data_IF_885346696038
#
_entry.id   IF_885346696038
#
_cell.length_a   1.000
_cell.length_b   1.000
_cell.length_c   1.000
_cell.angle_alpha   90.00
_cell.angle_beta   90.00
_cell.angle_gamma   90.00
#
_symmetry.space_group_name_H-M   'P 1'
#
loop_
_entity.id
_entity.type
_entity.pdbx_description
1 polymer ?
#
# COMPACT_ATOMS: atom_id res chain seq x y z
N UNK A 1 9.97 0.78 31.55
CA UNK A 1 10.24 0.34 30.48
C UNK A 1 11.16 -0.59 29.70
N UNK A 2 11.23 -1.55 29.44
CA UNK A 2 12.59 -2.11 28.94
C UNK A 2 13.09 -1.56 27.71
N UNK A 3 14.26 -1.31 27.64
CA UNK A 3 15.09 -0.12 26.32
C UNK A 3 15.28 -1.38 25.41
N UNK A 4 15.21 -1.30 23.96
CA UNK A 4 15.38 -2.39 22.96
C UNK A 4 16.63 -1.42 22.35
N UNK A 5 18.00 -2.05 21.85
CA UNK A 5 19.01 -1.79 21.25
C UNK A 5 19.09 -2.47 19.84
N UNK A 6 19.08 -1.83 18.60
CA UNK A 6 19.09 -2.83 17.28
C UNK A 6 20.46 -2.62 17.16
N UNK A 7 21.58 -3.43 17.06
CA UNK A 7 22.75 -3.34 16.89
C UNK A 7 23.50 -3.53 15.42
N UNK A 8 24.27 -3.31 14.97
CA UNK A 8 25.23 -3.09 13.50
C UNK A 8 24.49 -3.22 12.23
N UNK A 9 22.50 -2.85 12.52
CA UNK A 9 22.18 -2.64 11.24
C UNK A 9 22.77 -2.39 10.04
N UNK A 10 22.15 -2.26 9.07
CA UNK A 10 21.75 -0.88 8.06
C UNK A 10 20.96 -0.42 8.11
N UNK A 11 20.65 0.85 8.17
CA UNK A 11 19.56 1.83 8.41
C UNK A 11 18.90 2.49 6.96
N UNK A 12 18.31 2.48 6.79
CA UNK A 12 17.75 3.03 5.34
C UNK A 12 17.32 4.43 5.95
N UNK A 13 17.26 5.49 5.07
CA UNK A 13 16.49 6.49 5.38
C UNK A 13 15.77 7.47 4.01
N UNK A 14 15.11 7.07 4.42
CA UNK A 14 13.78 7.72 3.36
C UNK A 14 13.72 8.50 2.48
N UNK A 15 14.58 10.12 3.10
CA UNK A 15 13.90 11.12 2.90
C UNK A 15 15.44 11.52 1.48
N UNK A 16 16.50 10.91 2.35
CA UNK A 16 18.02 10.99 1.64
C UNK A 16 18.24 9.54 0.58
N UNK A 17 17.27 8.24 0.64
CA UNK A 17 17.64 7.42 0.17
C UNK A 17 18.98 6.98 0.30
N UNK A 18 19.49 7.16 1.45
CA UNK A 18 20.67 6.58 1.68
C UNK A 18 21.16 5.76 3.09
N UNK A 19 21.96 4.47 3.44
CA UNK A 19 21.96 3.38 3.73
C UNK A 19 23.08 3.76 4.68
N UNK A 20 22.96 3.53 5.57
CA UNK A 20 24.09 4.02 7.18
C UNK A 20 24.07 2.63 7.80
N UNK A 21 25.43 2.33 8.42
CA UNK A 21 25.61 1.59 9.55
C UNK A 21 25.30 2.09 10.74
N UNK A 22 24.10 2.00 11.99
CA UNK A 22 24.10 2.42 12.91
C UNK A 22 23.73 1.39 14.10
N UNK A 23 24.14 1.92 14.92
CA UNK A 23 22.07 1.70 15.95
C UNK A 23 20.70 2.35 16.03
N UNK A 24 19.83 1.60 16.25
CA UNK A 24 19.02 2.30 16.84
C UNK A 24 18.21 1.81 17.99
N UNK A 25 18.01 2.43 19.07
CA UNK A 25 17.37 2.56 20.34
C UNK A 25 15.95 3.04 20.75
N UNK A 26 15.14 1.94 20.92
CA UNK A 26 13.65 2.11 21.10
C UNK A 26 13.37 1.93 23.28
N UNK A 27 12.86 3.14 23.82
CA UNK A 27 12.06 2.92 24.98
C UNK A 27 11.11 3.33 24.78
N UNK A 28 10.03 3.16 25.53
CA UNK A 28 8.47 3.13 25.31
C UNK A 28 8.01 2.54 23.90
N UNK A 29 7.27 3.91 23.61
CA UNK A 29 6.76 3.76 21.83
C UNK A 29 7.79 4.32 21.17
N UNK A 30 9.21 5.10 21.69
CA UNK A 30 9.70 5.97 21.03
C UNK A 30 10.83 5.26 20.92
N UNK A 31 11.92 6.02 19.53
CA UNK A 31 13.12 6.15 19.54
C UNK A 31 13.73 7.25 19.98
N UNK A 32 14.83 6.62 20.70
CA UNK A 32 15.67 7.95 21.53
C UNK A 32 16.76 7.67 20.87
N UNK A 33 17.42 8.80 21.51
CA UNK A 33 18.88 8.82 21.06
C UNK A 33 19.91 8.57 21.60
N UNK A 34 21.05 7.73 21.49
CA UNK A 34 22.10 6.92 21.96
C UNK A 34 22.77 7.47 23.62
N UNK A 35 22.80 8.96 23.62
CA UNK A 35 23.10 9.25 24.99
C UNK A 35 21.53 9.86 25.94
N UNK A 36 20.66 9.08 25.15
CA UNK A 36 19.31 9.22 25.94
C UNK A 36 18.92 7.49 26.66
N UNK A 37 20.08 6.53 26.19
CA UNK A 37 20.23 5.02 26.61
C UNK A 37 19.90 5.11 28.23
N UNK A 38 19.10 4.88 29.14
CA UNK A 38 19.11 4.80 30.39
C UNK A 38 20.58 3.70 30.99
N UNK A 39 21.67 3.82 31.99
CA UNK A 39 22.79 3.23 32.63
C UNK A 39 21.49 2.62 33.15
N UNK A 40 21.05 1.21 32.49
CA UNK A 40 21.11 -0.08 33.38
C UNK A 40 20.66 -1.27 32.35
N UNK A 41 19.55 -1.99 31.96
CA UNK A 41 18.96 -2.86 31.64
C UNK A 41 18.54 -2.64 30.13
N UNK A 42 19.20 -2.46 29.10
CA UNK A 42 19.23 -2.53 27.58
C UNK A 42 18.89 -4.13 26.78
N UNK A 43 18.03 -4.34 26.93
CA UNK A 43 18.08 -5.56 25.54
C UNK A 43 18.50 -4.91 24.28
N UNK A 44 19.91 -6.15 24.46
CA UNK A 44 20.21 -6.01 23.09
C UNK A 44 20.22 -7.00 21.71
N UNK A 45 19.66 -6.18 20.74
CA UNK A 45 19.74 -7.73 19.54
C UNK A 45 20.39 -6.80 18.41
N UNK A 46 21.33 -8.44 17.73
CA UNK A 46 22.68 -8.21 16.92
C UNK A 46 21.55 -7.60 15.56
N UNK A 47 21.53 -6.77 14.91
CA UNK A 47 20.69 -7.53 13.50
C UNK A 47 22.09 -6.88 12.70
N UNK A 48 23.20 -7.56 12.76
CA UNK A 48 24.21 -7.99 11.39
C UNK A 48 23.77 -8.20 10.22
N UNK A 49 24.07 -6.74 8.89
CA UNK A 49 23.64 -8.08 8.20
C UNK A 49 21.76 -7.60 7.52
N UNK A 50 21.11 -7.23 8.34
CA UNK A 50 20.03 -7.07 8.20
C UNK A 50 19.84 -5.20 7.81
N UNK A 51 18.62 -4.82 7.02
CA UNK A 51 18.29 -3.60 6.46
C UNK A 51 17.61 -3.31 7.56
N UNK A 52 17.74 -2.08 8.26
CA UNK A 52 16.78 -1.59 9.09
C UNK A 52 16.07 -0.57 8.16
N UNK A 53 14.36 -0.60 8.66
CA UNK A 53 13.38 0.41 7.85
C UNK A 53 12.91 1.11 8.96
N UNK A 54 11.67 2.37 8.31
CA UNK A 54 10.64 2.82 8.78
C UNK A 54 9.86 1.22 8.88
N UNK A 55 8.64 1.02 9.98
CA UNK A 55 8.02 0.00 9.54
C UNK A 55 7.04 0.72 7.93
N UNK A 56 7.28 -1.08 7.29
CA UNK A 56 6.46 -0.61 5.96
C UNK A 56 4.79 0.25 6.30
N UNK A 57 4.37 0.44 4.97
CA UNK A 57 2.40 1.03 4.69
C UNK A 57 2.01 -0.10 3.64
N UNK A 58 1.24 -0.67 3.73
CA UNK A 58 0.69 -1.05 2.76
C UNK A 58 -0.66 -0.58 2.35
N UNK A 59 -0.58 0.34 1.47
CA UNK A 59 -1.36 1.32 1.16
C UNK A 59 -2.79 0.52 0.39
N UNK A 60 -3.45 -0.52 -0.03
CA UNK A 60 -3.94 -1.27 -0.26
C UNK A 60 -4.13 -2.65 0.14
N UNK A 61 -5.33 -3.07 0.85
CA UNK A 61 -5.54 -3.94 2.10
C UNK A 61 -7.01 -4.27 2.20
N UNK A 62 -7.76 -5.38 2.20
CA UNK A 62 -8.92 -5.67 2.46
C UNK A 62 -8.46 -5.77 4.16
N UNK A 63 -9.49 -5.19 5.00
CA UNK A 63 -9.69 -5.58 6.09
C UNK A 63 -10.70 -5.72 6.76
N UNK A 64 -11.70 -5.13 6.52
CA UNK A 64 -13.48 -4.95 7.40
C UNK A 64 -14.10 -6.61 7.17
N UNK A 65 -13.55 -7.46 8.37
CA UNK A 65 -14.22 -8.79 8.68
C UNK A 65 -15.59 -8.69 8.42
N UNK A 66 -16.50 -7.71 8.39
CA UNK A 66 -18.01 -7.43 7.84
C UNK A 66 -17.83 -7.89 6.13
N UNK A 67 -17.34 -8.42 5.64
CA UNK A 67 -17.55 -8.91 4.07
C UNK A 67 -16.65 -10.32 4.03
N UNK A 68 -16.98 -10.95 2.91
CA UNK A 68 -16.36 -12.11 2.59
C UNK A 68 -14.96 -12.03 1.91
N UNK A 69 -14.36 -11.15 1.81
CA UNK A 69 -13.07 -10.10 1.09
C UNK A 69 -12.19 -10.13 1.82
N UNK A 70 -11.75 -10.10 3.06
CA UNK A 70 -11.11 -9.27 4.41
C UNK A 70 -10.59 -10.44 4.73
N UNK A 71 -9.39 -10.00 5.32
CA UNK A 71 -8.22 -10.35 6.07
C UNK A 71 -8.02 -9.82 7.57
N UNK A 72 -7.12 -10.69 8.02
CA UNK A 72 -6.97 -9.75 9.36
C UNK A 72 -5.81 -9.38 9.64
N UNK A 73 -5.73 -7.97 9.91
CA UNK A 73 -5.02 -7.17 9.93
C UNK A 73 -3.80 -7.63 10.44
N UNK A 74 -3.84 -7.89 11.84
CA UNK A 74 -2.24 -7.64 12.59
C UNK A 74 -1.76 -9.00 12.07
N UNK A 75 -2.16 -10.00 11.58
CA UNK A 75 -1.66 -11.03 11.27
C UNK A 75 -1.11 -10.97 10.21
N UNK A 76 -1.97 -10.33 9.27
CA UNK A 76 -0.80 -9.99 7.59
C UNK A 76 -0.24 -9.05 7.50
N UNK A 77 0.11 -8.09 8.32
CA UNK A 77 0.48 -7.21 9.00
C UNK A 77 2.04 -7.21 9.25
N UNK A 78 2.03 -7.45 10.42
CA UNK A 78 3.46 -7.88 11.27
C UNK A 78 4.52 -8.90 10.89
N UNK A 79 3.84 -9.94 10.16
CA UNK A 79 5.33 -11.02 9.99
C UNK A 79 5.54 -10.09 8.44
N UNK A 80 4.91 -9.10 7.84
CA UNK A 80 5.29 -8.50 6.43
C UNK A 80 6.26 -7.13 6.72
N UNK A 81 6.52 -7.15 8.19
CA UNK A 81 7.37 -5.58 8.24
C UNK A 81 6.46 -4.15 8.40
N UNK A 82 4.99 -4.58 8.26
CA UNK A 82 4.00 -3.76 8.12
C UNK A 82 3.55 -3.11 9.22
N UNK A 83 3.34 -1.87 9.46
CA UNK A 83 2.89 -0.73 10.84
C UNK A 83 2.07 -0.53 10.76
N UNK A 84 1.57 0.27 9.12
CA UNK A 84 0.63 1.41 8.92
C UNK A 84 -0.15 -0.16 7.42
N UNK A 85 -1.51 0.04 7.44
CA UNK A 85 -2.22 -0.03 6.87
C UNK A 85 -3.27 0.39 6.23
N UNK A 86 -3.75 0.68 4.60
CA UNK A 86 -5.31 1.25 4.59
C UNK A 86 -5.90 0.31 3.81
N UNK A 87 -6.58 0.10 4.21
CA UNK A 87 -8.13 -0.38 3.15
C UNK A 87 -8.48 0.23 2.24
N UNK A 88 -8.48 -0.48 1.44
CA UNK A 88 -9.03 -0.54 0.09
C UNK A 88 -10.03 -0.03 -0.49
N UNK A 89 -10.99 0.57 0.06
CA UNK A 89 -12.34 0.76 0.35
C UNK A 89 -13.26 -0.31 0.11
N UNK A 90 -13.24 -1.24 1.51
CA UNK A 90 -13.81 -2.43 1.34
C UNK A 90 -15.27 -1.71 1.80
N UNK A 91 -15.39 -0.56 2.37
CA UNK A 91 -16.72 -0.36 3.34
C UNK A 91 -17.21 1.31 2.37
N UNK A 92 -18.40 0.91 2.33
CA UNK A 92 -18.95 2.14 1.81
C UNK A 92 -19.89 3.29 3.30
N UNK A 93 -20.51 3.96 3.14
CA UNK A 93 -21.27 4.72 3.96
C UNK A 93 -21.89 4.26 4.85
N UNK A 94 -22.69 2.55 4.30
CA UNK A 94 -23.72 1.84 4.78
C UNK A 94 -22.95 1.84 6.57
N UNK A 95 -22.15 0.76 6.74
CA UNK A 95 -20.87 -0.16 6.32
C UNK A 95 -19.31 0.23 7.70
N UNK A 96 -19.36 1.48 7.04
CA UNK A 96 -17.95 2.01 7.52
C UNK A 96 -17.73 2.13 8.89
N UNK A 97 -18.79 2.74 9.74
CA UNK A 97 -18.98 2.91 11.12
C UNK A 97 -18.92 1.47 12.04
N UNK A 98 -18.86 0.49 11.40
CA UNK A 98 -18.84 -0.85 12.01
C UNK A 98 -17.66 -1.21 11.78
N UNK A 99 -17.54 -1.15 10.55
CA UNK A 99 -15.80 -1.57 10.39
C UNK A 99 -14.43 -0.30 11.48
N UNK A 100 -14.96 0.82 11.32
CA UNK A 100 -14.02 1.47 13.03
C UNK A 100 -14.32 1.04 13.81
N UNK A 101 -15.57 0.16 14.49
CA UNK A 101 -15.62 -0.63 15.77
C UNK A 101 -15.26 -1.93 16.17
N UNK A 102 -15.12 -2.65 14.72
CA UNK A 102 -14.97 -4.02 14.76
C UNK A 102 -13.57 -4.03 14.60
N UNK A 103 -12.79 -3.29 13.93
CA UNK A 103 -11.23 -3.78 13.41
C UNK A 103 -10.31 -3.05 13.56
N UNK A 104 -11.08 -1.18 13.09
CA UNK A 104 -9.83 -0.57 13.22
C UNK A 104 -9.40 -0.34 14.54
N UNK A 105 -10.78 -0.25 15.62
CA UNK A 105 -9.97 0.28 16.90
C UNK A 105 -9.55 -0.80 17.72
N UNK A 106 -9.80 -2.34 17.14
CA UNK A 106 -9.18 -3.41 17.61
C UNK A 106 -7.81 -3.88 17.28
N UNK A 107 -7.40 -3.40 16.41
CA UNK A 107 -6.10 -3.70 15.80
C UNK A 107 -5.30 -3.40 16.47
N UNK A 108 -4.40 -3.57 16.85
CA UNK A 108 -2.54 -2.93 17.00
C UNK A 108 -1.78 -2.08 15.59
N UNK A 109 -2.11 -2.54 14.44
CA UNK A 109 -2.18 -2.21 13.48
C UNK A 109 -2.76 -0.53 12.67
N UNK A 110 -1.74 0.20 12.62
CA UNK A 110 -2.61 1.30 12.57
C UNK A 110 -3.62 1.40 11.20
N UNK A 111 -4.33 1.43 11.17
CA UNK A 111 -5.46 1.52 9.86
C UNK A 111 -5.82 2.96 9.70
N UNK A 112 -6.01 3.01 8.04
CA UNK A 112 -6.50 4.02 7.49
C UNK A 112 -7.36 3.68 6.42
N UNK A 113 -8.46 3.89 5.67
CA UNK A 113 -9.05 3.46 4.46
C UNK A 113 -9.99 4.74 3.26
N UNK A 114 -9.68 4.18 2.47
CA UNK A 114 -10.73 4.71 1.24
C UNK A 114 -11.99 4.78 1.79
N UNK A 115 -12.90 5.27 1.79
CA UNK A 115 -14.69 5.41 1.54
C UNK A 115 -15.10 4.67 0.30
N UNK A 116 -15.69 3.89 -0.35
CA UNK A 116 -16.51 3.15 -1.73
C UNK A 116 -17.09 3.80 -1.98
N UNK A 117 -17.54 4.93 -2.69
CA UNK A 117 -18.99 5.78 -3.38
C UNK A 117 -20.15 5.05 -3.68
N UNK A 118 -19.78 3.30 -3.33
CA UNK A 118 -20.85 2.50 -3.67
C UNK A 118 -21.34 2.77 -2.04
N UNK A 119 -22.84 2.43 -1.80
CA UNK A 119 -23.31 2.76 -0.25
C UNK A 119 -23.04 1.71 0.52
N UNK A 120 -22.87 0.22 -0.21
CA UNK A 120 -22.14 -1.05 0.50
C UNK A 120 -20.90 -1.34 0.65
N UNK A 121 -20.11 -0.45 -0.09
CA UNK A 121 -18.87 -1.06 -0.44
C UNK A 121 -18.97 -2.33 -1.47
N UNK A 122 -17.82 -3.42 -0.69
CA UNK A 122 -17.81 -4.51 -1.36
C UNK A 122 -18.13 -5.49 -0.75
N UNK A 123 -19.24 -5.20 0.19
CA UNK A 123 -19.93 -5.88 1.07
C UNK A 123 -19.88 -7.21 0.86
N UNK A 124 -20.23 -8.17 -0.34
CA UNK A 124 -20.22 -9.56 -0.87
C UNK A 124 -19.61 -9.56 -2.39
N UNK A 125 -18.71 -10.47 -2.32
CA UNK A 125 -18.00 -10.69 -3.76
C UNK A 125 -19.27 -11.60 -5.03
N UNK A 126 -20.40 -11.80 -4.09
CA UNK A 126 -21.17 -12.12 -4.85
C UNK A 126 -22.20 -11.29 -5.89
N UNK A 127 -22.36 -9.95 -5.45
CA UNK A 127 -22.55 -8.93 -5.82
C UNK A 127 -22.04 -7.82 -5.98
N UNK A 128 -22.02 -7.28 -7.44
CA UNK A 128 -21.30 -5.92 -8.05
C UNK A 128 -21.58 -4.81 -7.14
N UNK A 129 -20.52 -3.98 -6.96
CA UNK A 129 -20.69 -2.85 -6.39
C UNK A 129 -21.72 -2.14 -7.49
N UNK A 130 -22.64 -1.13 -6.51
CA UNK A 130 -23.44 -0.19 -7.57
C UNK A 130 -22.78 0.89 -7.44
N UNK A 131 -22.39 1.70 -8.83
CA UNK A 131 -21.43 2.97 -9.31
C UNK A 131 -22.10 3.89 -9.35
N UNK A 132 -23.27 3.69 -9.45
CA UNK A 132 -24.40 4.58 -9.83
C UNK A 132 -24.78 6.06 -9.09
N UNK A 133 -24.36 7.13 -9.60
CA UNK A 133 -24.22 7.98 -9.08
C UNK A 133 -25.02 8.54 -8.24
N UNK A 134 -26.54 8.33 -8.84
CA UNK A 134 -27.88 8.59 -8.51
C UNK A 134 -28.24 7.74 -6.95
N UNK A 135 -27.05 7.28 -6.58
CA UNK A 135 -26.99 6.53 -4.96
C UNK A 135 -25.89 6.98 -4.46
N UNK A 136 -24.94 7.83 -4.48
CA UNK A 136 -24.08 8.47 -3.61
C UNK A 136 -24.87 9.16 -3.15
N UNK A 137 -24.21 9.05 -1.31
CA UNK A 137 -24.77 9.72 -0.37
C UNK A 137 -23.50 10.77 -0.03
N UNK A 138 -23.82 11.68 -0.65
CA UNK A 138 -22.64 12.64 -0.38
C UNK A 138 -23.08 13.75 0.95
N UNK A 139 -24.50 13.35 1.58
CA UNK A 139 -24.28 13.79 2.93
C UNK A 139 -23.90 13.17 4.07
N UNK A 140 -23.52 12.04 4.20
CA UNK A 140 -23.29 11.18 4.64
C UNK A 140 -21.67 10.38 4.42
N UNK A 141 -21.25 10.32 3.41
CA UNK A 141 -19.46 11.21 3.29
C UNK A 141 -19.44 12.32 3.66
N UNK A 142 -19.61 13.48 3.69
CA UNK A 142 -19.11 14.46 4.59
C UNK A 142 -19.32 14.68 6.07
N UNK A 143 -20.45 13.77 6.51
CA UNK A 143 -20.65 13.81 8.10
C UNK A 143 -19.18 12.31 8.70
N UNK A 144 -18.94 11.51 8.09
CA UNK A 144 -18.15 10.43 7.72
C UNK A 144 -16.99 11.09 7.68
N UNK A 145 -16.05 11.81 7.02
CA UNK A 145 -15.22 12.43 6.41
C UNK A 145 -14.86 13.19 7.73
N UNK A 146 -15.95 14.09 7.99
CA UNK A 146 -15.57 14.91 9.31
C UNK A 146 -15.56 14.03 10.48
N UNK A 147 -16.03 12.62 10.82
CA UNK A 147 -16.44 12.52 12.16
C UNK A 147 -14.93 11.45 12.82
N UNK A 148 -14.81 10.84 11.30
CA UNK A 148 -13.48 9.73 11.24
C UNK A 148 -12.59 10.47 10.40
N UNK A 149 -12.17 11.56 10.64
CA UNK A 149 -11.15 11.95 9.98
C UNK A 149 -9.47 11.69 9.88
N UNK A 150 -9.78 11.13 11.33
CA UNK A 150 -8.59 10.04 11.65
C UNK A 150 -7.94 8.69 10.75
N UNK A 151 -8.87 8.44 10.08
CA UNK A 151 -9.34 7.35 9.44
C UNK A 151 -9.47 6.91 7.56
N UNK A 152 -10.28 8.14 7.41
CA UNK A 152 -10.72 8.26 5.98
C UNK A 152 -9.52 9.20 5.10
N UNK A 153 -9.05 8.64 4.08
CA UNK A 153 -7.78 9.16 3.37
C UNK A 153 -8.33 9.85 2.19
N UNK A 154 -9.56 8.85 1.76
CA UNK A 154 -9.65 9.19 0.10
C UNK A 154 -11.44 8.26 -0.64
N UNK A 155 -11.32 9.00 -1.50
CA UNK A 155 -12.63 7.68 -1.79
C UNK A 155 -12.17 7.08 -2.91
N UNK A 156 -13.18 5.68 -2.92
CA UNK A 156 -12.54 4.67 -3.83
C UNK A 156 -13.76 4.42 -4.81
N UNK A 157 -13.47 4.30 -5.66
CA UNK A 157 -14.63 3.95 -7.06
C UNK A 157 -13.67 2.61 -8.21
N UNK A 158 -14.58 2.04 -8.72
CA UNK A 158 -14.29 0.83 -9.71
C UNK A 158 -14.81 1.19 -10.96
N UNK A 159 -14.48 1.50 -11.91
CA UNK A 159 -14.24 1.71 -13.33
C UNK A 159 -14.73 0.52 -14.55
N UNK A 160 -14.16 -0.88 -13.67
CA UNK A 160 -13.81 -2.46 -14.72
C UNK A 160 -15.25 -1.89 -15.33
N UNK A 161 -15.27 -2.64 -16.42
CA UNK A 161 -15.94 -2.80 -17.71
C UNK A 161 -17.40 -3.75 -16.95
N UNK A 162 -17.23 -4.77 -16.06
CA UNK A 162 -18.02 -5.35 -15.97
C UNK A 162 -18.51 -4.97 -14.56
N UNK A 163 -18.48 -3.71 -13.87
CA UNK A 163 -18.45 -2.97 -12.78
C UNK A 163 -19.52 -2.55 -13.44
N UNK A 164 -19.45 -1.45 -14.04
CA UNK A 164 -19.93 -0.03 -15.03
C UNK A 164 -20.72 -0.49 -16.04
N UNK A 165 -20.54 -1.62 -16.64
CA UNK A 165 -21.19 -1.99 -18.12
C UNK A 165 -22.38 -2.01 -17.94
N UNK A 166 -23.00 -3.20 -16.50
CA UNK A 166 -23.78 -3.54 -16.65
C UNK A 166 -25.37 -2.21 -16.37
N UNK A 167 -24.92 -1.25 -15.77
CA UNK A 167 -25.22 -0.04 -15.41
C UNK A 167 -26.20 1.19 -17.05
N UNK A 168 -25.18 0.56 -18.23
CA UNK A 168 -25.20 1.37 -18.86
C UNK A 168 -24.44 2.92 -18.92
N UNK A 169 -23.93 2.78 -17.69
CA UNK A 169 -22.97 4.17 -17.45
C UNK A 169 -21.97 4.00 -18.21
N UNK A 170 -20.44 5.01 -18.11
CA UNK A 170 -19.63 4.92 -18.39
C UNK A 170 -18.48 5.73 -18.02
N UNK A 171 -18.30 7.15 -18.27
CA UNK A 171 -17.58 8.01 -17.37
C UNK A 171 -18.67 8.59 -16.36
N UNK A 172 -19.46 9.00 -16.11
CA UNK A 172 -20.44 9.45 -15.10
C UNK A 172 -19.87 9.05 -13.67
N UNK A 173 -19.60 8.03 -13.06
CA UNK A 173 -19.04 7.57 -11.66
C UNK A 173 -18.14 8.46 -11.99
N UNK A 174 -16.90 8.22 -12.50
CA UNK A 174 -15.63 9.23 -12.55
C UNK A 174 -15.86 10.14 -12.47
N UNK A 175 -16.57 10.92 -13.29
CA UNK A 175 -16.95 12.58 -12.83
C UNK A 175 -17.39 13.19 -11.72
N UNK A 176 -18.50 12.32 -11.40
CA UNK A 176 -19.29 12.35 -10.06
C UNK A 176 -18.72 12.11 -8.39
N UNK A 177 -17.50 11.07 -8.70
CA UNK A 177 -16.74 11.07 -7.88
C UNK A 177 -15.56 12.07 -7.71
N UNK A 178 -15.06 12.53 -8.87
CA UNK A 178 -14.23 13.54 -8.60
C UNK A 178 -14.45 14.79 -7.82
N UNK A 179 -16.14 15.32 -8.33
CA UNK A 179 -16.42 16.03 -7.66
C UNK A 179 -16.93 15.89 -6.52
N UNK A 180 -17.10 15.33 -6.07
CA UNK A 180 -17.34 14.76 -4.72
C UNK A 180 -16.26 14.89 -4.00
N UNK A 181 -14.81 14.49 -4.63
CA UNK A 181 -13.58 14.05 -3.65
C UNK A 181 -13.22 15.73 -3.81
N UNK A 182 -13.61 16.37 -4.83
CA UNK A 182 -13.53 17.93 -4.48
C UNK A 182 -14.04 18.81 -3.37
N UNK A 183 -15.19 18.85 -3.00
CA UNK A 183 -15.72 18.66 -2.01
C UNK A 183 -15.60 18.53 -0.46
N UNK A 184 -15.09 17.23 -0.70
CA UNK A 184 -14.54 16.81 0.87
C UNK A 184 -12.93 16.85 1.15
N UNK A 185 -12.57 17.74 -0.19
CA UNK A 185 -11.11 17.74 0.00
C UNK A 185 -10.26 16.99 -0.19
N UNK A 186 -10.52 15.82 -0.86
CA UNK A 186 -9.42 14.94 -0.35
C UNK A 186 -9.64 13.90 -2.03
N UNK A 187 -8.29 13.16 -2.33
CA UNK A 187 -7.83 12.48 -3.57
C UNK A 187 -9.05 11.01 -3.29
N UNK A 188 -9.10 10.74 -5.01
CA UNK A 188 -9.83 9.64 -5.13
C UNK A 188 -8.58 8.53 -5.73
N UNK A 189 -9.11 6.91 -5.07
CA UNK A 189 -8.38 6.14 -5.94
C UNK A 189 -9.33 5.05 -6.67
N UNK A 190 -8.53 5.07 -8.06
CA UNK A 190 -9.42 4.59 -9.05
C UNK A 190 -8.83 3.06 -9.58
N UNK A 191 -9.72 2.06 -9.77
CA UNK A 191 -9.44 0.90 -9.67
C UNK A 191 -9.52 0.74 -11.35
N UNK A 192 -8.60 0.41 -11.72
CA UNK A 192 -8.57 1.08 -13.77
C UNK A 192 -7.84 -0.84 -14.22
N UNK A 193 -8.93 -1.54 -13.68
CA UNK A 193 -8.67 -3.24 -14.26
C UNK A 193 -9.59 -3.05 -15.55
N UNK A 194 -9.58 -3.42 -16.79
CA UNK A 194 -10.42 -3.08 -17.76
C UNK A 194 -11.38 -2.22 -17.77
N UNK A 195 -10.47 -0.82 -17.50
CA UNK A 195 -11.68 0.10 -17.63
C UNK A 195 -12.98 0.17 -18.41
N UNK A 196 -14.21 1.16 -18.19
CA UNK A 196 -15.40 1.12 -19.25
C UNK A 196 -14.63 2.06 -20.43
N UNK A 197 -13.86 3.21 -20.07
CA UNK A 197 -13.15 4.15 -20.86
C UNK A 197 -11.98 3.38 -20.87
N UNK A 198 -11.10 3.89 -22.22
CA UNK A 198 -9.15 4.28 -22.14
C UNK A 198 -9.29 5.14 -20.74
N UNK A 199 -7.99 4.32 -20.81
CA UNK A 199 -6.58 4.91 -19.70
C UNK A 199 -6.19 6.39 -19.98
N UNK A 200 -6.02 6.17 -21.14
CA UNK A 200 -5.61 8.01 -21.47
C UNK A 200 -6.88 8.72 -21.64
N UNK A 201 -8.06 8.68 -21.46
CA UNK A 201 -9.26 9.27 -21.50
C UNK A 201 -9.58 9.65 -19.89
N UNK A 202 -9.23 8.45 -19.22
CA UNK A 202 -9.70 8.00 -17.56
C UNK A 202 -8.56 9.12 -16.90
N UNK A 203 -7.53 8.88 -17.29
CA UNK A 203 -6.27 9.75 -16.25
C UNK A 203 -6.60 11.37 -16.71
N UNK A 204 -6.81 11.89 -17.83
CA UNK A 204 -7.61 13.35 -18.01
C UNK A 204 -8.41 14.07 -17.10
N UNK A 205 -9.19 13.40 -16.59
CA UNK A 205 -9.80 13.44 -15.70
C UNK A 205 -9.42 13.81 -13.52
N UNK A 206 -8.15 12.90 -13.36
CA UNK A 206 -7.36 12.39 -12.12
C UNK A 206 -6.43 13.61 -12.21
N UNK A 207 -6.62 14.07 -11.07
CA UNK A 207 -6.22 15.52 -10.05
C UNK A 207 -4.57 14.96 -9.60
N UNK A 208 -3.67 15.91 -9.24
CA UNK A 208 -3.06 15.48 -8.16
C UNK A 208 -3.17 15.37 -7.37
N UNK A 209 -2.18 13.90 -6.29
CA UNK A 209 -2.45 12.95 -5.47
C UNK A 209 -3.84 11.95 -5.61
N UNK A 210 -4.39 12.21 -6.67
CA UNK A 210 -5.53 11.08 -7.39
C UNK A 210 -4.70 9.92 -7.51
N UNK A 211 -5.39 8.66 -6.85
CA UNK A 211 -4.47 7.21 -7.82
C UNK A 211 -4.94 6.25 -8.41
N UNK A 212 -4.04 6.33 -9.76
CA UNK A 212 -4.42 5.12 -10.60
C UNK A 212 -3.71 4.02 -9.99
N UNK A 213 -4.95 3.56 -9.68
CA UNK A 213 -4.38 1.97 -8.87
C UNK A 213 -4.18 0.90 -10.07
N UNK A 214 -3.81 -0.37 -9.60
CA UNK A 214 -3.37 -1.47 -10.29
C UNK A 214 -2.72 -0.97 -12.03
N UNK A 215 -1.59 -0.64 -12.01
CA UNK A 215 -1.07 0.52 -12.93
C UNK A 215 -0.58 -0.81 -14.14
N UNK A 216 -0.32 -1.97 -13.38
CA UNK A 216 0.39 -2.91 -14.38
C UNK A 216 -0.53 -3.84 -15.19
N UNK A 217 -1.96 -3.89 -14.83
CA UNK A 217 -2.86 -4.53 -15.47
C UNK A 217 -2.42 -4.67 -16.80
N UNK A 218 -2.83 -5.43 -17.85
CA UNK A 218 -1.84 -6.11 -19.05
C UNK A 218 -3.17 -6.59 -20.08
N UNK A 219 -4.41 -6.32 -20.05
CA UNK A 219 -5.61 -6.88 -21.13
C UNK A 219 -6.62 -5.42 -21.47
N UNK A 220 -6.54 -5.58 -22.58
CA UNK A 220 -7.56 -3.79 -22.90
C UNK A 220 -7.14 -3.00 -22.96
N UNK A 221 -7.54 -2.00 -22.25
CA UNK A 221 -6.76 -0.58 -22.72
C UNK A 221 -5.63 -0.31 -21.48
N UNK A 222 -4.12 -0.45 -21.34
CA UNK A 222 -2.88 -0.47 -20.50
C UNK A 222 -2.56 0.98 -20.67
N UNK A 223 -1.25 0.81 -19.56
CA UNK A 223 -0.52 2.51 -19.72
C UNK A 223 0.74 2.39 -20.55
N UNK A 224 0.60 1.00 -21.07
CA UNK A 224 2.09 0.95 -22.69
C UNK A 224 1.53 0.39 -23.79
N UNK A 225 2.16 1.24 -24.48
CA UNK A 225 1.23 0.73 -26.02
C UNK A 225 1.98 -0.41 -26.38
N UNK A 226 1.68 -0.84 -27.76
CA UNK A 226 2.20 -2.08 -28.11
C UNK A 226 3.34 -2.12 -28.88
N UNK A 227 4.17 -1.26 -28.31
CA UNK A 227 5.39 -1.21 -28.74
C UNK A 227 6.47 -1.16 -27.36
N UNK A 228 5.67 -1.46 -25.97
CA UNK A 228 6.14 -1.80 -24.88
C UNK A 228 6.67 -0.20 -23.88
N UNK A 229 6.34 1.09 -24.76
CA UNK A 229 6.61 2.27 -24.60
C UNK A 229 5.04 2.79 -23.43
N UNK A 230 5.35 3.13 -22.65
CA UNK A 230 4.69 3.97 -21.87
C UNK A 230 4.13 5.40 -22.79
N UNK A 231 2.52 5.40 -22.54
CA UNK A 231 1.96 6.08 -23.27
C UNK A 231 1.60 8.05 -22.63
N UNK A 232 2.18 8.85 -23.92
CA UNK A 232 2.06 10.40 -23.33
C UNK A 232 1.65 10.98 -22.44
N UNK A 233 -0.06 10.37 -22.71
CA UNK A 233 -1.25 10.91 -21.40
C UNK A 233 -0.91 10.44 -20.16
N UNK A 234 -0.17 9.29 -20.29
CA UNK A 234 0.18 8.53 -18.71
C UNK A 234 1.24 9.41 -18.43
N UNK A 235 2.14 9.50 -19.18
CA UNK A 235 3.59 10.19 -18.58
C UNK A 235 2.91 11.75 -18.07
N UNK A 236 1.82 12.71 -19.37
CA UNK A 236 1.90 13.64 -18.59
C UNK A 236 0.62 13.64 -16.95
N UNK A 237 -0.20 12.56 -16.95
CA UNK A 237 -0.73 12.64 -16.04
C UNK A 237 0.06 12.84 -14.88
N UNK A 238 1.49 11.68 -14.66
CA UNK A 238 2.13 11.67 -13.72
C UNK A 238 2.84 13.15 -13.74
N UNK A 239 3.07 14.01 -14.42
CA UNK A 239 4.00 15.12 -14.16
C UNK A 239 2.58 16.08 -13.47
N UNK A 240 1.97 15.81 -13.42
CA UNK A 240 0.55 16.95 -12.82
C UNK A 240 0.58 16.10 -11.28
N UNK A 241 1.06 15.42 -11.23
CA UNK A 241 1.11 14.55 -9.90
C UNK A 241 -0.22 13.82 -9.29
N UNK A 242 -0.81 12.96 -10.55
CA UNK A 242 -1.46 12.00 -9.95
C UNK A 242 -0.39 10.38 -10.12
N UNK A 243 -0.59 9.90 -9.22
CA UNK A 243 0.00 8.66 -8.12
C UNK A 243 -0.44 7.49 -9.07
N UNK A 244 0.46 6.83 -9.09
CA UNK A 244 0.49 5.41 -10.25
C UNK A 244 0.98 4.21 -8.81
N UNK A 245 -0.61 3.23 -8.48
CA UNK A 245 -0.01 2.15 -7.79
C UNK A 245 0.00 1.13 -8.36
N UNK A 246 0.80 0.44 -7.72
CA UNK A 246 1.07 -1.11 -8.45
C UNK A 246 -0.10 -2.49 -8.19
N UNK A 247 -0.75 -2.01 -6.90
CA UNK A 247 -1.57 -2.72 -6.27
C UNK A 247 -1.97 -3.84 -7.18
N UNK A 248 -0.96 -5.25 -6.77
CA UNK A 248 -0.56 -6.32 -7.31
C UNK A 248 -1.55 -7.22 -7.30
N UNK A 249 -2.54 -7.25 -6.24
CA UNK A 249 -3.85 -8.59 -6.33
C UNK A 249 -3.57 -9.49 -7.07
N UNK A 250 -4.95 -10.48 -7.13
CA UNK A 250 -5.01 -11.44 -7.93
C UNK A 250 -4.64 -11.35 -9.32
N UNK A 251 -5.58 -10.60 -9.60
CA UNK A 251 -5.79 -10.64 -11.36
C UNK A 251 -5.70 -9.23 -12.18
N UNK A 252 -4.54 -8.74 -10.99
CA UNK A 252 -3.94 -6.92 -11.26
C UNK A 252 -2.81 -6.63 -11.78
N UNK A 253 -2.50 -7.71 -12.26
CA UNK A 253 -0.73 -7.67 -12.03
C UNK A 253 -0.39 -8.15 -13.27
N UNK A 254 0.42 -7.44 -14.35
CA UNK A 254 1.33 -8.98 -15.64
C UNK A 254 2.59 -8.30 -16.01
N UNK A 255 3.08 -9.51 -16.18
CA UNK A 255 4.39 -9.07 -16.77
C UNK A 255 4.78 -8.24 -18.43
N UNK A 256 3.46 -8.40 -18.78
CA UNK A 256 4.22 -7.71 -20.52
C UNK A 256 3.53 -6.20 -19.93
N UNK A 257 3.03 -5.82 -19.29
CA UNK A 257 2.88 -4.15 -18.67
C UNK A 257 4.26 -3.71 -18.02
N UNK A 258 4.17 -5.08 -16.94
CA UNK A 258 5.02 -4.30 -15.96
C UNK A 258 7.08 -4.08 -16.34
N UNK A 259 7.12 -5.15 -16.87
CA UNK A 259 8.63 -5.25 -17.30
C UNK A 259 8.88 -3.99 -18.42
N UNK A 260 7.76 -4.14 -19.76
CA UNK A 260 8.59 -2.69 -20.27
C UNK A 260 8.10 -0.52 -19.76
N UNK A 261 7.22 -1.02 -18.51
CA UNK A 261 7.04 0.30 -17.92
C UNK A 261 8.46 0.59 -17.10
N UNK A 262 8.71 -0.71 -16.25
CA UNK A 262 9.94 -0.55 -15.61
C UNK A 262 11.04 -0.50 -16.14
N UNK A 263 11.45 -0.94 -17.42
CA UNK A 263 12.67 -0.63 -18.53
C UNK A 263 12.55 0.48 -19.37
N UNK A 264 11.41 1.43 -19.16
CA UNK A 264 11.50 2.89 -19.34
C UNK A 264 11.80 3.69 -18.37
N UNK A 265 11.34 3.28 -17.41
CA UNK A 265 12.02 3.70 -15.91
C UNK A 265 10.67 4.71 -15.43
N UNK A 266 9.93 3.77 -15.45
CA UNK A 266 8.49 4.30 -15.27
C UNK A 266 8.29 3.46 -13.92
N UNK A 267 8.26 3.30 -13.04
CA UNK A 267 8.23 2.74 -11.60
C UNK A 267 7.12 3.11 -10.98
N UNK A 268 6.33 2.23 -10.33
CA UNK A 268 5.07 2.49 -9.32
C UNK A 268 5.23 3.63 -8.29
N UNK A 269 4.58 4.46 -7.94
CA UNK A 269 4.79 5.64 -6.84
C UNK A 269 4.70 4.50 -5.68
N UNK A 270 3.61 3.56 -6.14
CA UNK A 270 3.48 2.86 -4.64
C UNK A 270 3.03 1.35 -5.44
N UNK A 271 3.99 0.61 -4.03
CA UNK A 271 3.74 -0.92 -4.23
C UNK A 271 2.61 -1.00 -3.09
N UNK A 272 1.69 -1.69 -3.17
CA UNK A 272 0.90 -2.68 -2.60
C UNK A 272 0.15 -3.87 -2.78
N UNK A 273 -0.06 -4.54 -1.71
CA UNK A 273 -0.62 -5.66 -2.31
C UNK A 273 -2.14 -6.01 -2.72
N UNK A 274 -3.21 -5.44 -2.34
CA UNK A 274 -4.49 -5.93 -2.52
C UNK A 274 -4.61 -7.26 -1.92
N UNK A 275 -4.01 -7.38 -0.31
CA UNK A 275 -4.45 -8.87 -0.13
C UNK A 275 -5.91 -8.92 0.04
N UNK A 276 -6.53 -10.16 0.08
CA UNK A 276 -7.42 -10.63 0.42
C UNK A 276 -7.44 -11.88 0.26
N UNK A 277 -8.41 -12.99 1.33
CA UNK A 277 -8.34 -14.30 1.63
C UNK A 277 -8.08 -15.09 0.26
N UNK A 278 -8.02 -14.39 -1.24
CA UNK A 278 -7.36 -15.19 -2.32
C UNK A 278 -6.02 -15.18 -2.81
N UNK A 279 -5.18 -14.33 -1.78
CA UNK A 279 -4.19 -13.62 -2.38
C UNK A 279 -2.95 -13.94 -1.05
N UNK A 280 -3.18 -14.50 0.08
CA UNK A 280 -3.09 -14.56 1.35
C UNK A 280 -1.93 -15.78 1.32
N UNK A 281 -0.76 -15.63 1.12
CA UNK A 281 0.42 -16.81 0.96
C UNK A 281 0.20 -17.21 0.09
N UNK A 282 -0.18 -16.88 -1.31
CA UNK A 282 -0.78 -17.84 -2.30
C UNK A 282 0.16 -16.60 -3.68
N UNK A 283 0.26 -17.16 -4.82
CA UNK A 283 1.00 -16.50 -5.49
C UNK A 283 -0.01 -15.49 -6.41
N UNK A 284 -0.06 -14.71 -7.10
CA UNK A 284 0.57 -13.63 -7.25
C UNK A 284 1.23 -12.84 -6.24
N UNK A 285 0.72 -13.04 -5.19
CA UNK A 285 1.08 -12.18 -4.33
C UNK A 285 2.02 -12.56 -2.97
N UNK A 286 1.76 -13.10 -2.32
CA UNK A 286 2.18 -14.40 -1.11
C UNK A 286 2.45 -13.09 -0.21
N UNK A 287 3.26 -11.82 -0.23
CA UNK A 287 3.26 -11.09 0.56
C UNK A 287 4.05 -9.61 0.63
N UNK A 288 3.88 -8.38 0.99
CA UNK A 288 4.41 -7.37 0.55
C UNK A 288 6.19 -7.20 0.22
N UNK A 289 6.78 -7.79 0.83
CA UNK A 289 8.21 -8.37 0.52
C UNK A 289 8.51 -9.15 -0.28
N UNK A 290 7.73 -10.28 -0.50
CA UNK A 290 7.93 -10.72 -2.10
C UNK A 290 7.61 -9.73 -2.88
N UNK A 291 6.25 -9.31 -2.91
CA UNK A 291 6.34 -7.64 -3.73
C UNK A 291 7.53 -7.21 -4.06
N UNK A 292 8.36 -6.51 -3.08
CA UNK A 292 8.99 -5.74 -3.13
C UNK A 292 10.40 -6.26 -3.54
N UNK A 293 10.68 -8.07 -2.93
CA UNK A 293 11.60 -8.79 -3.83
C UNK A 293 11.15 -8.63 -5.67
N UNK A 294 9.90 -9.25 -6.39
CA UNK A 294 9.35 -9.18 -7.65
C UNK A 294 9.85 -7.64 -8.30
N UNK A 295 10.06 -6.39 -7.60
CA UNK A 295 10.15 -5.28 -8.28
C UNK A 295 11.47 -5.15 -8.44
N UNK A 296 12.77 -5.59 -7.23
CA UNK A 296 13.63 -5.68 -7.26
C UNK A 296 14.40 -6.41 -8.98
N UNK A 297 13.86 -7.95 -8.50
CA UNK A 297 14.06 -8.96 -9.72
C UNK A 297 13.71 -8.22 -11.11
N UNK A 298 12.78 -7.31 -11.10
CA UNK A 298 12.29 -6.58 -12.59
C UNK A 298 13.34 -5.46 -12.79
N UNK A 299 14.91 -4.91 -11.94
CA UNK A 299 15.34 -4.00 -12.01
C UNK A 299 14.76 -2.81 -11.36
N UNK A 300 13.93 -2.40 -10.36
CA UNK A 300 13.74 -1.46 -9.94
C UNK A 300 14.82 -0.83 -8.72
N UNK A 301 15.49 -0.44 -8.51
CA UNK A 301 16.58 0.14 -7.86
C UNK A 301 15.26 -0.08 -6.05
N UNK A 302 16.85 -0.80 -5.03
CA UNK A 302 16.15 -1.20 -3.22
C UNK A 302 15.67 0.09 -3.15
N UNK A 303 16.49 1.17 -3.16
CA UNK A 303 15.98 3.13 -2.71
C UNK A 303 14.33 3.27 -3.23
N UNK A 304 14.28 2.54 -4.62
CA UNK A 304 13.03 3.05 -4.94
C UNK A 304 11.78 2.22 -4.42
N UNK A 305 12.03 0.81 -4.45
CA UNK A 305 11.18 0.05 -4.21
C UNK A 305 10.75 -0.06 -2.33
N UNK A 306 11.51 0.60 -1.41
CA UNK A 306 11.77 1.15 -0.47
C UNK A 306 10.73 2.31 -0.42
N UNK A 307 10.92 3.40 -1.28
CA UNK A 307 9.85 4.29 -1.56
C UNK A 307 8.79 4.37 -1.34
N UNK A 308 8.59 3.62 -2.42
CA UNK A 308 7.24 3.03 -3.06
C UNK A 308 6.42 2.38 -1.67
N UNK A 309 6.98 1.85 -0.42
CA UNK A 309 6.28 1.05 0.40
C UNK A 309 6.25 1.98 1.93
N UNK A 310 7.23 3.12 2.07
CA UNK A 310 7.77 3.78 2.71
C UNK A 310 7.32 5.61 2.88
N UNK A 311 7.81 6.21 2.04
CA UNK A 311 7.70 7.48 1.74
C UNK A 311 6.64 7.91 0.95
N UNK A 312 6.51 7.63 -0.39
CA UNK A 312 5.22 7.78 -0.90
C UNK A 312 3.91 7.37 -0.08
N UNK A 313 3.55 6.57 -0.15
CA UNK A 313 2.35 5.86 1.26
C UNK A 313 2.58 6.88 2.93
N UNK A 314 3.62 7.23 2.87
CA UNK A 314 3.26 7.92 4.18
C UNK A 314 3.17 9.70 3.78
N UNK A 315 3.60 10.28 2.83
CA UNK A 315 3.22 11.47 2.18
C UNK A 315 1.53 11.50 1.80
N UNK A 316 0.82 10.22 1.21
CA UNK A 316 -0.22 10.49 0.94
C UNK A 316 -1.25 10.38 2.09
N UNK A 317 -0.46 9.90 2.93
CA UNK A 317 -1.27 10.08 4.56
C UNK A 317 -0.93 11.24 4.82
N UNK A 318 -0.32 12.17 4.79
CA UNK A 318 0.52 13.34 5.37
C UNK A 318 0.99 13.22 6.45
N UNK A 319 1.85 12.00 6.84
CA UNK A 319 2.59 11.82 8.04
C UNK A 319 3.91 11.26 8.18
N UNK A 320 4.52 11.55 6.38
CA UNK A 320 5.81 11.40 6.57
C UNK A 320 6.46 12.01 7.52
N UNK A 321 6.45 12.82 8.02
CA UNK A 321 7.53 12.73 9.46
C UNK A 321 7.55 11.90 10.16
N UNK A 322 6.30 11.21 10.85
CA UNK A 322 6.00 10.24 11.71
C UNK A 322 6.36 9.06 11.37
N UNK A 323 6.33 8.89 10.28
CA UNK A 323 6.03 7.50 8.97
C UNK A 323 7.54 6.78 8.70
N UNK A 324 8.16 8.11 7.84
CA UNK A 324 8.90 7.63 7.48
C UNK A 324 10.02 8.37 7.65
N UNK A 325 10.46 7.77 8.94
CA UNK A 325 11.74 7.97 9.60
C UNK A 325 12.10 7.34 10.83
N UNK A 326 13.22 7.32 11.24
CA UNK A 326 13.83 6.39 12.20
C UNK A 326 14.33 7.59 13.42
N UNK A 327 14.10 8.83 13.18
CA UNK A 327 14.82 9.94 14.15
C UNK A 327 14.41 9.89 15.59
N UNK A 328 15.04 10.13 16.65
CA UNK A 328 14.65 10.21 18.05
C UNK A 328 13.46 10.97 18.40
N UNK A 329 12.60 10.58 19.32
CA UNK A 329 11.94 11.59 18.90
C UNK A 329 10.58 10.90 18.60
N UNK A 330 10.19 10.53 17.76
CA UNK A 330 9.42 9.70 16.48
C UNK A 330 8.94 8.37 17.00
N UNK A 331 7.90 7.92 16.16
CA UNK A 331 6.97 6.56 17.24
C UNK A 331 8.00 5.57 16.71
N UNK A 332 8.07 4.15 17.68
CA UNK A 332 9.16 3.38 17.18
C UNK A 332 8.10 1.95 16.37
N UNK A 333 8.01 2.44 15.38
CA UNK A 333 7.74 1.51 14.31
C UNK A 333 8.95 1.78 13.26
N UNK A 334 9.05 0.13 13.05
CA UNK A 334 10.49 -0.94 12.64
C UNK A 334 10.05 -1.89 11.66
N UNK A 335 10.75 -1.79 10.45
CA UNK A 335 11.30 -3.77 10.04
C UNK A 335 12.35 -3.53 9.92
N UNK A 336 12.44 -5.09 9.91
CA UNK A 336 13.67 -5.45 9.92
C UNK A 336 14.26 -6.79 9.13
N UNK A 337 15.06 -6.81 8.03
CA UNK A 337 14.94 -7.44 6.94
C UNK A 337 16.49 -7.90 6.46
N UNK A 338 16.35 -8.99 6.35
CA UNK A 338 17.77 -9.40 5.37
C UNK A 338 17.08 -9.82 4.29
N UNK A 339 18.52 -9.06 2.86
CA UNK A 339 18.57 -9.60 1.47
C UNK A 339 18.97 -10.93 1.25
N UNK A 340 18.58 -11.59 1.00
CA UNK A 340 18.93 -13.03 0.81
C UNK A 340 19.44 -13.45 -0.67
N UNK A 341 20.48 -14.00 -1.08
CA UNK A 341 20.80 -14.62 -2.17
C UNK A 341 19.64 -16.30 -2.31
N UNK A 342 18.89 -15.96 -3.58
CA UNK A 342 17.76 -17.32 -3.81
C UNK A 342 17.37 -17.39 -4.75
N UNK A 343 17.35 -18.22 -5.55
CA UNK A 343 16.66 -18.57 -6.64
C UNK A 343 15.07 -18.68 -6.41
N UNK A 344 14.32 -17.58 -6.69
CA UNK A 344 13.16 -17.60 -6.68
C UNK A 344 12.18 -17.36 -7.93
N UNK A 345 10.99 -18.00 -7.97
CA UNK A 345 10.14 -17.85 -9.38
C UNK A 345 8.83 -16.87 -9.11
N UNK A 346 8.94 -15.84 -9.55
CA UNK A 346 7.69 -14.76 -9.35
C UNK A 346 6.32 -14.81 -10.59
N UNK A 347 5.84 -15.10 -9.98
CA UNK A 347 4.62 -15.37 -11.17
C UNK A 347 3.69 -13.83 -11.09
N UNK A 348 2.87 -13.57 -12.28
CA UNK A 348 1.55 -12.69 -12.59
C UNK A 348 0.95 -13.49 -12.49
N UNK A 349 -0.90 -12.86 -12.64
CA UNK A 349 -2.01 -13.72 -12.50
C UNK A 349 -2.21 -14.82 -13.54
N UNK A 350 -1.32 -14.78 -14.50
CA UNK A 350 -1.94 -15.39 -15.69
C UNK A 350 -0.91 -16.66 -15.81
N UNK A 351 -0.08 -16.85 -14.54
CA UNK A 351 1.17 -17.72 -14.82
C UNK A 351 1.87 -18.00 -15.24
N UNK A 352 2.71 -16.42 -16.40
CA UNK A 352 3.39 -16.07 -17.03
C UNK A 352 4.71 -15.48 -15.95
N UNK A 353 6.02 -16.28 -16.34
CA UNK A 353 7.10 -16.15 -14.72
C UNK A 353 8.31 -15.64 -14.54
N UNK A 354 9.09 -15.16 -14.37
CA UNK A 354 10.18 -14.75 -14.03
C UNK A 354 10.91 -15.35 -13.16
N UNK A 355 12.37 -15.59 -13.11
CA UNK A 355 12.97 -15.90 -12.68
C UNK A 355 14.42 -14.92 -12.02
N UNK A 356 14.12 -14.75 -10.89
CA UNK A 356 14.83 -13.40 -9.52
C UNK A 356 15.98 -14.87 -8.53
N UNK A 357 17.19 -13.44 -8.27
CA UNK A 357 18.19 -14.09 -7.40
C UNK A 357 18.10 -13.40 -6.16
N UNK A 358 16.66 -12.69 -5.50
CA UNK A 358 17.37 -11.89 -4.80
C UNK A 358 15.84 -11.70 -3.97
N UNK A 359 16.33 -12.33 -2.30
CA UNK A 359 14.43 -12.23 -1.59
C UNK A 359 14.79 -11.32 -0.53
N UNK A 360 13.71 -10.05 -0.16
CA UNK A 360 13.77 -9.75 0.83
C UNK A 360 12.84 -10.31 1.90
N UNK A 361 13.69 -10.38 3.07
CA UNK A 361 13.04 -12.02 3.99
C UNK A 361 12.92 -11.22 5.51
N UNK A 362 11.74 -10.92 5.85
CA UNK A 362 11.19 -10.19 7.50
C UNK A 362 12.06 -10.76 8.32
N UNK A 363 12.25 -10.06 9.01
CA UNK A 363 13.19 -10.60 10.19
C UNK A 363 12.60 -10.14 11.62
N UNK A 364 11.92 -9.32 11.87
CA UNK A 364 11.86 -8.67 13.27
C UNK A 364 10.72 -7.15 12.72
N UNK A 365 9.44 -6.97 13.38
CA UNK A 365 8.65 -5.95 13.12
C UNK A 365 8.69 -5.48 14.80
N UNK A 366 8.77 -4.33 14.64
CA UNK A 366 8.51 -3.48 16.28
C UNK A 366 6.94 -2.15 15.70
N UNK A 367 6.01 -2.50 16.44
CA UNK A 367 5.15 -1.44 16.46
C UNK A 367 4.78 -0.73 17.69
N UNK A 368 4.63 0.52 18.05
CA UNK A 368 4.52 1.26 18.64
C UNK A 368 5.57 0.96 20.06
N UNK A 369 7.18 0.45 19.92
CA UNK A 369 8.01 0.49 20.44
C UNK A 369 8.10 -1.46 21.27
N UNK A 370 7.09 -2.02 20.93
CA UNK A 370 6.94 -3.46 21.24
C UNK A 370 7.08 -4.03 19.94
N UNK A 371 8.02 -5.66 19.98
CA UNK A 371 8.25 -6.30 19.25
C UNK A 371 7.09 -7.18 18.99
N UNK A 372 6.22 -7.30 17.67
CA UNK A 372 5.12 -8.00 16.96
C UNK A 372 5.34 -9.09 16.44
N UNK A 373 6.79 -8.81 16.04
CA UNK A 373 7.24 -10.04 15.34
C UNK A 373 8.71 -9.95 15.30
N UNK A 374 8.97 -11.38 15.08
CA UNK A 374 10.72 -11.49 15.36
C UNK A 374 10.75 -13.08 14.84
N UNK A 375 11.72 -13.47 13.91
CA UNK A 375 12.01 -14.76 13.80
C UNK A 375 13.23 -15.18 14.71
N UNK A 376 13.38 -16.65 14.52
CA UNK A 376 13.56 -17.49 15.96
C UNK A 376 15.36 -17.49 15.76
N UNK A 377 15.78 -16.94 14.17
CA UNK A 377 17.28 -16.86 14.08
C UNK A 377 17.71 -15.91 14.30
N UNK A 378 17.19 -14.82 14.83
CA UNK A 378 17.54 -13.35 15.13
C UNK A 378 18.27 -13.24 16.58
N UNK A 379 19.68 -13.27 16.92
CA UNK A 379 19.92 -13.36 18.29
C UNK A 379 20.32 -11.58 18.90
#
# INVERSE_FOLDING_TARGET
METVILKNGTVYDPLTKDFEKKDIAVSGKKIIAADEIPSGKASIIDVTDCLVTPGLIDYHIHLYSGCDGAVKADIMTFPNGVTTAVDGGTCGVSNFEMFVKTDITQSLTRIKSYLNVSPAGLASSVFSENVNPEYYDLEKMRDLFHTYSEHLVALKLRISRNIVGSSGLTREPLIQTIKIAEELECPVVVHMNDPIIDVEEAVEYLRPCDVFCHMYYGDGSTIVNHQGMVKEKILEARKRGVLFDACNGKGNFQFKTAIPAIQNGFYPDIISTDFSPMTQYVHPVISLPHLMSKYMNMGMPLAEVLNAVILEPARQLKMEEELATLKAGTTADIAVFKIVEKDTRFYDFTEASIEGHQLIVPQMTIKDGAIVYRQTDLD
#
